data_IF_295363240016
#
_entry.id   IF_295363240016
#
_cell.length_a   1.000
_cell.length_b   1.000
_cell.length_c   1.000
_cell.angle_alpha   90.00
_cell.angle_beta   90.00
_cell.angle_gamma   90.00
#
_symmetry.space_group_name_H-M   'P 1'
#
loop_
_entity.id
_entity.type
_entity.pdbx_description
1 polymer ?
#
# COMPACT_ATOMS: atom_id res chain seq x y z
N UNK A 1 6.34 -22.17 12.50
CA UNK A 1 6.36 -21.02 12.87
C UNK A 1 4.72 -20.84 13.74
N UNK A 2 4.72 -20.41 14.67
CA UNK A 2 3.90 -19.67 15.07
C UNK A 2 3.22 -18.96 14.25
N UNK A 3 1.74 -18.64 13.89
CA UNK A 3 1.12 -17.52 12.93
C UNK A 3 1.45 -16.15 12.99
N UNK A 4 1.73 -15.80 14.57
CA UNK A 4 1.94 -14.23 15.17
C UNK A 4 3.19 -13.92 14.16
N UNK A 5 4.64 -15.17 14.36
CA UNK A 5 5.64 -14.67 13.65
C UNK A 5 6.04 -14.77 12.15
N UNK A 6 5.22 -15.22 11.49
CA UNK A 6 4.97 -14.77 9.70
C UNK A 6 4.53 -13.80 9.83
N UNK A 7 2.86 -13.16 10.55
CA UNK A 7 2.43 -11.78 10.09
C UNK A 7 3.60 -10.63 10.80
N UNK A 8 4.12 -10.72 11.84
CA UNK A 8 4.90 -9.85 11.93
C UNK A 8 6.02 -9.52 11.19
N UNK A 9 6.65 -10.41 10.42
CA UNK A 9 7.60 -10.28 9.62
C UNK A 9 6.78 -9.33 8.47
N UNK A 10 5.66 -9.91 7.96
CA UNK A 10 5.37 -9.30 6.79
C UNK A 10 4.91 -7.69 7.14
N UNK A 11 4.30 -7.22 8.50
CA UNK A 11 4.35 -6.22 8.56
C UNK A 11 5.72 -5.01 8.77
N UNK A 12 7.11 -6.03 9.16
CA UNK A 12 7.80 -5.22 9.22
C UNK A 12 8.35 -5.29 7.44
N UNK A 13 8.22 -6.07 6.68
CA UNK A 13 8.49 -6.04 5.81
C UNK A 13 7.74 -5.13 4.68
N UNK A 14 6.08 -4.71 5.47
CA UNK A 14 5.63 -4.34 4.76
C UNK A 14 5.88 -2.26 4.90
N UNK A 15 6.02 -2.32 6.13
CA UNK A 15 6.74 -1.25 6.76
C UNK A 15 7.73 -0.76 5.60
N UNK A 16 8.52 -1.76 5.92
CA UNK A 16 10.10 -0.93 5.21
C UNK A 16 10.08 -0.61 4.31
N UNK A 17 9.17 -1.59 2.82
CA UNK A 17 8.63 -1.53 1.89
C UNK A 17 7.89 -0.12 1.50
N UNK A 18 6.77 0.30 2.14
CA UNK A 18 5.97 1.27 1.75
C UNK A 18 6.87 2.63 2.27
N UNK A 19 7.72 2.75 3.48
CA UNK A 19 8.45 3.84 3.62
C UNK A 19 9.25 4.43 2.34
N UNK A 20 10.46 3.28 2.17
CA UNK A 20 10.91 3.26 1.00
C UNK A 20 10.48 3.52 -0.67
N UNK A 21 9.11 3.08 -0.58
CA UNK A 21 8.47 3.33 -1.86
C UNK A 21 7.87 5.05 -1.49
N UNK A 22 7.78 5.47 -0.43
CA UNK A 22 7.11 6.65 -0.46
C UNK A 22 8.02 7.92 -0.57
N UNK A 23 9.29 7.50 0.08
CA UNK A 23 10.48 8.44 -0.64
C UNK A 23 10.71 8.56 -1.99
N UNK A 24 11.13 7.09 -2.42
CA UNK A 24 11.36 7.00 -4.01
C UNK A 24 10.44 7.64 -4.89
N UNK A 25 9.06 7.79 -4.78
CA UNK A 25 7.82 8.54 -5.63
C UNK A 25 8.22 9.68 -5.25
N UNK A 26 8.85 10.32 -3.99
CA UNK A 26 9.16 11.50 -4.06
C UNK A 26 10.40 12.21 -4.71
N UNK A 27 11.35 11.16 -4.46
CA UNK A 27 12.28 11.46 -5.53
C UNK A 27 12.65 11.35 -7.22
N UNK A 28 11.54 10.27 -7.80
CA UNK A 28 11.77 10.33 -8.97
C UNK A 28 10.14 11.19 -9.47
N UNK A 29 10.09 12.41 -8.84
CA UNK A 29 8.97 13.59 -9.64
C UNK A 29 7.74 13.01 -8.62
N UNK A 30 7.52 12.38 -8.78
CA UNK A 30 5.66 11.85 -7.73
C UNK A 30 5.56 12.52 -7.11
N UNK A 31 5.51 13.82 -6.41
CA UNK A 31 6.36 14.77 -5.34
C UNK A 31 4.55 16.33 -5.67
N UNK A 32 4.41 16.65 -4.98
CA UNK A 32 3.54 17.96 -4.78
C UNK A 32 4.17 19.23 -4.92
N UNK A 33 5.40 19.44 -5.62
CA UNK A 33 6.49 20.50 -6.33
C UNK A 33 6.93 21.22 -4.73
N UNK A 34 6.95 22.20 -4.50
CA UNK A 34 8.14 23.29 -3.87
C UNK A 34 7.14 23.34 -2.44
N UNK A 35 8.07 23.02 -1.60
CA UNK A 35 7.10 23.08 -0.08
C UNK A 35 7.37 21.65 1.00
N UNK A 36 6.33 21.23 1.77
CA UNK A 36 6.70 19.93 2.04
C UNK A 36 7.05 18.50 1.48
N UNK A 37 8.10 18.03 1.34
CA UNK A 37 8.12 17.11 0.52
C UNK A 37 6.81 15.70 1.31
N UNK A 38 6.02 15.91 0.07
CA UNK A 38 5.09 14.58 0.08
C UNK A 38 4.73 13.62 -1.24
N UNK A 39 4.94 12.25 -1.09
CA UNK A 39 4.38 11.73 -2.46
C UNK A 39 3.16 11.87 -2.81
N UNK A 40 2.91 12.08 -3.93
CA UNK A 40 2.18 12.36 -5.23
C UNK A 40 1.58 11.13 -5.48
N UNK A 41 0.77 9.98 -4.33
CA UNK A 41 0.04 9.25 -4.96
C UNK A 41 -1.06 8.79 -6.61
N UNK A 42 -1.35 10.08 -6.56
CA UNK A 42 -2.58 10.43 -7.45
C UNK A 42 -2.36 10.67 -8.81
N UNK A 43 -1.07 11.25 -8.77
CA UNK A 43 0.29 11.33 -9.68
C UNK A 43 0.76 9.85 -10.58
N UNK A 44 1.36 9.09 -9.10
CA UNK A 44 1.22 7.96 -9.47
C UNK A 44 0.52 6.61 -9.95
N UNK A 45 -0.66 7.14 -9.38
CA UNK A 45 -1.86 6.45 -10.38
C UNK A 45 -1.91 5.94 -11.36
N UNK A 46 -1.73 7.24 -11.63
CA UNK A 46 -1.80 7.57 -13.49
C UNK A 46 -0.94 7.22 -14.23
N UNK A 47 0.09 7.17 -13.65
CA UNK A 47 1.54 6.55 -14.52
C UNK A 47 1.26 4.70 -14.64
N UNK A 48 1.02 3.88 -13.10
CA UNK A 48 0.86 2.63 -13.41
C UNK A 48 -0.37 1.95 -13.79
N UNK A 49 -1.58 3.18 -13.89
CA UNK A 49 -3.10 2.58 -14.15
C UNK A 49 -3.05 1.62 -14.99
N UNK A 50 -1.88 1.36 -16.79
CA UNK A 50 -2.35 0.71 -17.30
C UNK A 50 -1.50 -0.73 -17.02
N UNK A 51 -0.64 -0.89 -16.14
CA UNK A 51 -0.22 -2.19 -15.39
C UNK A 51 -1.43 -2.85 -14.65
N UNK A 52 -2.09 -1.58 -13.73
CA UNK A 52 -3.55 -2.63 -12.70
C UNK A 52 -4.80 -2.91 -13.63
N UNK A 53 -4.63 -1.88 -14.54
CA UNK A 53 -6.16 -2.37 -15.43
C UNK A 53 -5.81 -3.94 -16.28
N UNK A 54 -4.69 -3.64 -16.97
CA UNK A 54 -4.82 -4.97 -17.74
C UNK A 54 -3.61 -5.91 -17.62
N UNK A 55 -2.87 -5.94 -16.54
CA UNK A 55 -1.70 -7.10 -15.89
C UNK A 55 -2.25 -8.55 -16.27
N UNK A 56 -1.40 -9.18 -17.13
CA UNK A 56 -1.94 -10.55 -17.26
C UNK A 56 -0.74 -11.53 -16.34
N UNK A 57 0.03 -10.64 -15.40
CA UNK A 57 0.36 -11.77 -14.31
C UNK A 57 -0.34 -12.00 -13.49
N UNK A 58 -0.68 -13.52 -13.09
CA UNK A 58 -1.92 -14.20 -12.37
C UNK A 58 -1.33 -13.96 -10.58
N UNK A 59 -0.10 -13.98 -10.30
CA UNK A 59 -0.34 -13.15 -9.19
C UNK A 59 -0.05 -11.71 -8.72
N UNK A 60 -0.20 -11.09 -9.65
CA UNK A 60 -0.47 -9.60 -9.20
C UNK A 60 -2.07 -9.30 -9.76
N UNK A 61 -2.50 -9.60 -10.48
CA UNK A 61 -4.49 -10.29 -10.96
C UNK A 61 -4.90 -10.68 -9.46
N UNK A 62 -4.27 -11.71 -8.85
CA UNK A 62 -4.58 -12.35 -7.58
C UNK A 62 -5.22 -11.26 -6.60
N UNK A 63 -3.75 -10.43 -6.95
CA UNK A 63 -3.49 -9.89 -5.17
C UNK A 63 -4.05 -8.29 -5.38
N UNK A 64 -4.44 -7.34 -6.69
CA UNK A 64 -5.29 -6.77 -6.91
C UNK A 64 -6.72 -7.07 -6.99
N UNK A 65 -7.17 -8.34 -7.44
CA UNK A 65 -8.84 -8.92 -6.94
C UNK A 65 -8.96 -9.26 -5.98
N UNK A 66 -8.14 -9.16 -4.34
CA UNK A 66 -8.25 -9.71 -3.71
C UNK A 66 -8.61 -7.84 -2.66
N UNK A 67 -7.54 -7.01 -2.75
CA UNK A 67 -7.42 -6.31 -2.26
C UNK A 67 -9.02 -5.01 -2.70
N UNK A 68 -8.78 -5.36 -4.12
CA UNK A 68 -10.33 -4.49 -4.47
C UNK A 68 -11.92 -5.20 -3.37
N UNK A 69 -11.81 -6.26 -3.20
CA UNK A 69 -13.13 -7.30 -2.97
C UNK A 69 -13.13 -7.51 -1.71
N UNK A 70 -12.15 -7.49 -0.74
CA UNK A 70 -11.88 -7.55 1.20
C UNK A 70 -10.92 -6.44 1.19
N UNK A 71 -11.62 -5.33 0.81
CA UNK A 71 -10.73 -4.07 0.88
C UNK A 71 -10.72 -3.81 2.77
N UNK A 72 -9.17 -3.01 3.24
CA UNK A 72 -9.15 -2.36 4.89
C UNK A 72 -10.51 -1.54 4.68
N UNK A 73 -10.68 -1.50 6.77
CA UNK A 73 -11.40 -0.38 6.81
C UNK A 73 -10.70 0.59 6.80
N UNK A 74 -11.36 1.64 6.78
CA UNK A 74 -10.42 3.21 6.83
C UNK A 74 -10.61 4.13 8.33
N UNK A 75 -9.22 3.99 8.93
CA UNK A 75 -9.13 4.64 10.13
C UNK A 75 -9.58 6.14 10.19
N UNK A 76 -10.67 6.43 11.33
CA UNK A 76 -11.38 7.70 11.37
C UNK A 76 -11.64 8.46 12.27
N UNK A 77 -11.68 9.71 12.71
CA UNK A 77 -11.97 9.78 14.02
C UNK A 77 -13.23 10.29 14.44
N UNK A 78 -14.60 9.94 14.87
CA UNK A 78 -15.61 10.29 15.32
C UNK A 78 -15.89 10.60 17.00
N UNK A 79 -16.50 11.49 17.16
CA UNK A 79 -16.70 11.54 18.65
C UNK A 79 -15.35 12.19 19.71
N UNK A 80 -14.07 12.35 18.60
CA UNK A 80 -12.98 12.04 19.79
C UNK A 80 -12.10 11.32 20.07
N UNK A 81 -12.28 9.88 19.20
CA UNK A 81 -12.12 8.94 19.60
C UNK A 81 -11.99 8.05 18.06
N UNK A 82 -10.69 7.50 17.93
CA UNK A 82 -10.23 6.59 16.88
C UNK A 82 -11.64 5.19 16.33
N UNK A 83 -11.93 5.31 15.38
CA UNK A 83 -12.57 4.41 14.75
C UNK A 83 -12.18 4.00 13.53
N UNK A 84 -12.78 2.99 13.01
CA UNK A 84 -12.96 2.31 11.54
C UNK A 84 -13.99 1.92 10.86
N UNK A 85 -14.43 2.88 9.79
CA UNK A 85 -15.63 2.64 8.93
C UNK A 85 -15.01 1.75 7.63
N UNK A 86 -16.58 1.24 7.15
CA UNK A 86 -16.10 0.86 5.81
C UNK A 86 -16.38 1.86 4.73
N UNK A 87 -15.50 2.26 4.00
CA UNK A 87 -15.74 3.15 3.30
C UNK A 87 -15.19 2.51 1.46
N UNK A 88 -15.47 2.70 0.65
CA UNK A 88 -15.03 2.50 -0.49
C UNK A 88 -14.41 3.82 -1.63
N UNK A 89 -13.46 4.22 -1.71
CA UNK A 89 -13.31 4.96 -2.39
C UNK A 89 -13.96 4.72 -3.95
N UNK A 90 -14.06 6.31 -4.41
CA UNK A 90 -14.85 6.78 -5.60
C UNK A 90 -14.16 7.00 -6.51
N UNK A 91 -12.81 6.36 -6.69
CA UNK A 91 -12.38 6.95 -8.11
C UNK A 91 -12.92 6.80 -9.13
N UNK A 92 -12.43 6.69 -10.91
CA UNK A 92 -12.60 6.23 -12.34
C UNK A 92 -11.49 5.10 -12.24
N UNK A 93 -9.96 5.45 -11.81
CA UNK A 93 -8.95 5.30 -12.10
C UNK A 93 -8.83 3.71 -11.02
N UNK A 94 -8.59 2.55 -11.58
CA UNK A 94 -8.26 1.12 -10.36
C UNK A 94 -7.30 1.26 -9.58
N UNK A 95 -6.02 1.93 -10.63
CA UNK A 95 -4.97 2.24 -9.64
C UNK A 95 -4.84 3.25 -8.76
N UNK A 96 -5.76 4.20 -8.75
CA UNK A 96 -6.20 5.18 -7.56
C UNK A 96 -6.51 5.03 -6.30
N UNK A 97 -8.08 3.70 -6.79
CA UNK A 97 -8.46 3.06 -5.74
C UNK A 97 -8.11 2.23 -4.97
N UNK A 98 -6.95 1.48 -5.56
CA UNK A 98 -5.65 0.25 -5.09
C UNK A 98 -4.95 1.09 -4.07
N UNK A 99 -4.32 2.01 -4.57
CA UNK A 99 -3.36 2.57 -3.98
C UNK A 99 -4.35 3.49 -2.25
N UNK A 100 -5.21 3.86 -2.50
CA UNK A 100 -5.95 4.60 -1.40
C UNK A 100 -6.06 3.08 -0.58
N UNK A 101 -6.38 2.09 -1.26
CA UNK A 101 -6.53 0.68 0.14
C UNK A 101 -4.70 0.28 0.61
N UNK A 102 -3.91 0.46 -0.35
CA UNK A 102 -2.45 0.44 0.41
C UNK A 102 -2.15 1.11 1.43
N UNK A 103 -2.80 2.49 1.09
CA UNK A 103 -2.09 3.39 2.32
C UNK A 103 -2.96 3.20 3.18
N UNK A 104 -4.58 2.83 3.27
CA UNK A 104 -4.91 1.89 4.77
C UNK A 104 -4.56 0.90 4.94
N UNK A 105 -4.43 0.17 4.29
CA UNK A 105 -3.37 -1.12 5.16
C UNK A 105 -1.88 -0.52 5.60
N UNK A 106 -1.32 0.37 5.27
CA UNK A 106 0.03 0.79 6.31
C UNK A 106 -0.61 1.99 7.48
N UNK A 107 -1.51 2.40 7.14
CA UNK A 107 -2.08 3.36 8.50
C UNK A 107 -2.78 2.58 9.27
N UNK A 108 -3.11 1.00 9.02
CA UNK A 108 -3.89 0.08 10.12
C UNK A 108 -2.87 -0.87 10.96
N UNK A 109 -1.65 -0.83 10.01
CA UNK A 109 -0.36 -1.87 10.32
C UNK A 109 -0.56 -2.46 11.67
N UNK A 110 -0.10 -0.75 12.67
CA UNK A 110 0.02 -1.32 13.91
C UNK A 110 -1.04 -1.06 15.14
N UNK A 111 -2.16 -0.48 14.40
CA UNK A 111 -3.02 -0.03 15.52
C UNK A 111 -4.86 -0.41 14.97
N UNK A 112 -4.76 -0.85 13.75
CA UNK A 112 -6.26 -1.49 12.89
C UNK A 112 -5.81 -2.56 13.16
N UNK A 113 -5.03 -3.18 12.75
CA UNK A 113 -4.91 -4.93 13.39
C UNK A 113 -4.50 -5.81 14.04
N UNK A 114 -3.71 -4.67 14.97
CA UNK A 114 -3.16 -5.92 15.80
C UNK A 114 -3.43 -4.42 17.66
N UNK A 115 -3.81 -5.35 18.25
CA UNK A 115 -4.33 -4.50 20.20
C UNK A 115 -3.72 -5.74 21.23
N UNK A 116 -2.96 -4.96 21.50
CA UNK A 116 -2.82 -5.83 23.05
C UNK A 116 -1.56 -7.20 22.89
N UNK A 117 -1.35 -6.70 21.94
CA UNK A 117 0.02 -7.88 21.07
C UNK A 117 -0.96 -9.35 20.26
N UNK A 118 -2.34 -8.87 20.15
CA UNK A 118 -3.14 -9.77 19.07
C UNK A 118 -3.33 -9.71 17.84
N UNK A 119 -3.29 -10.03 16.87
CA UNK A 119 -3.87 -10.11 15.61
C UNK A 119 -5.32 -9.78 15.68
N UNK A 120 -5.98 -9.21 15.12
CA UNK A 120 -7.63 -8.67 14.82
C UNK A 120 -7.57 -10.04 13.26
N UNK A 121 -8.62 -11.00 12.84
CA UNK A 121 -8.29 -11.99 11.85
C UNK A 121 -7.00 -12.01 11.58
N UNK A 122 -6.18 -13.24 12.18
CA UNK A 122 -5.02 -13.29 11.76
C UNK A 122 -4.90 -13.19 10.63
N UNK A 123 -5.31 -14.28 9.88
CA UNK A 123 -5.73 -15.28 8.30
C UNK A 123 -6.10 -13.70 7.35
N UNK A 124 -6.74 -13.12 7.54
CA UNK A 124 -7.02 -11.63 7.03
C UNK A 124 -5.58 -10.68 6.71
N UNK A 125 -5.52 -10.56 7.81
CA UNK A 125 -4.39 -10.04 8.11
C UNK A 125 -3.06 -9.96 7.23
N UNK A 126 -2.56 -11.16 7.33
CA UNK A 126 -1.38 -12.14 6.13
C UNK A 126 -2.17 -11.88 5.36
N UNK A 127 -3.31 -12.00 4.64
CA UNK A 127 -3.53 -11.96 3.25
C UNK A 127 -3.62 -10.46 2.54
N UNK A 128 -3.82 -9.59 3.58
CA UNK A 128 -3.80 -7.91 3.29
C UNK A 128 -2.71 -7.77 3.24
N UNK A 129 -1.09 -8.05 4.34
CA UNK A 129 0.05 -7.82 3.93
C UNK A 129 0.60 -8.67 2.71
N UNK A 130 0.53 -9.86 2.32
CA UNK A 130 0.68 -10.33 1.54
C UNK A 130 0.38 -9.77 -0.05
N UNK A 131 -0.61 -9.74 -0.11
CA UNK A 131 -1.28 -9.20 -1.23
C UNK A 131 -0.95 -7.24 -1.39
N UNK A 132 -0.89 -6.61 -0.34
CA UNK A 132 -0.49 -5.53 -0.40
C UNK A 132 1.50 -5.11 -0.81
N UNK A 133 2.12 -6.33 0.13
CA UNK A 133 3.56 -6.38 -0.86
C UNK A 133 3.78 -6.84 -2.02
N UNK A 134 2.89 -7.67 -2.83
CA UNK A 134 3.12 -7.98 -4.43
C UNK A 134 2.82 -6.73 -5.23
N UNK A 135 1.35 -6.22 -4.96
CA UNK A 135 1.12 -5.40 -5.78
C UNK A 135 2.08 -3.96 -5.72
N UNK A 136 2.31 -3.30 -4.38
CA UNK A 136 3.31 -2.78 -3.96
C UNK A 136 4.73 -2.48 -4.82
N UNK A 137 5.07 -3.75 -4.75
CA UNK A 137 7.05 -4.00 -5.63
C UNK A 137 6.32 -3.98 -6.87
N UNK A 138 5.42 -4.40 -7.45
CA UNK A 138 5.12 -4.62 -8.91
C UNK A 138 4.89 -3.04 -9.90
N UNK A 139 4.29 -1.80 -8.60
CA UNK A 139 4.50 -1.17 -8.54
C UNK A 139 5.73 -0.12 -8.79
N UNK A 140 6.30 -0.28 -7.96
CA UNK A 140 7.55 0.32 -7.92
C UNK A 140 8.49 -0.40 -9.05
N UNK A 141 8.57 -1.67 -9.40
CA UNK A 141 9.60 -2.28 -10.06
C UNK A 141 8.74 -1.71 -11.53
N UNK A 142 7.70 -1.14 -12.11
CA UNK A 142 6.89 -0.74 -13.51
C UNK A 142 7.54 0.52 -13.61
N UNK A 143 8.11 1.18 -12.90
CA UNK A 143 8.55 2.55 -12.95
C UNK A 143 9.96 3.27 -12.43
N UNK A 144 11.18 2.86 -13.76
CA UNK A 144 12.27 2.88 -13.88
C UNK A 144 12.94 3.83 -13.25
N UNK A 145 12.46 4.87 -12.48
CA UNK A 145 12.96 6.22 -11.95
C UNK A 145 12.88 5.98 -10.25
N UNK A 146 11.08 5.20 -10.13
CA UNK A 146 10.79 5.08 -8.63
C UNK A 146 11.65 3.33 -8.28
N UNK A 147 12.00 2.42 -8.99
CA UNK A 147 12.59 1.27 -8.87
C UNK A 147 14.13 2.19 -8.53
N UNK A 148 14.72 3.01 -9.10
CA UNK A 148 16.09 3.10 -9.00
C UNK A 148 16.39 4.11 -7.33
N UNK A 149 15.73 5.19 -7.82
CA UNK A 149 15.64 5.64 -5.95
C UNK A 149 14.90 4.48 -5.06
N UNK A 150 14.18 3.78 -5.35
CA UNK A 150 13.85 2.95 -3.77
C UNK A 150 15.06 1.95 -3.73
N UNK A 151 16.18 1.35 -4.83
CA UNK A 151 17.54 0.71 -4.93
C UNK A 151 18.26 1.56 -4.11
N UNK A 152 17.94 2.98 -4.19
CA UNK A 152 19.15 4.16 -3.71
C UNK A 152 20.26 4.53 -5.02
N UNK A 153 19.63 4.17 -6.17
CA UNK A 153 20.69 4.26 -7.66
C UNK A 153 20.13 5.41 -8.40
N UNK A 154 19.65 6.27 -7.67
CA UNK A 154 18.98 7.34 -8.63
C UNK A 154 20.19 8.15 -9.25
N UNK A 155 20.23 8.78 -10.32
CA UNK A 155 21.75 9.73 -10.23
C UNK A 155 20.57 11.18 -9.46
N UNK A 156 21.87 11.83 -8.72
CA UNK A 156 21.14 13.54 -7.88
C UNK A 156 21.21 14.24 -9.31
#
# INVERSE_FOLDING_TARGET
MPPSSHINRLAGELFCTFARAEYALKAAGYNKGDGPAQADWSKFAIAIEELIANTEDPKLSTAINFLLNSPPKKQIIKDGIIQWEVSTPAHNSKAENLLVYIRRIRNNLFHGGKFNGHWFDPERSRLLLDHCITVLEACINSEPLVYQAYRGSLPL
#
